data_IF_848909138906
#
_entry.id   IF_848909138906
#
_cell.length_a   1.000
_cell.length_b   1.000
_cell.length_c   1.000
_cell.angle_alpha   90.00
_cell.angle_beta   90.00
_cell.angle_gamma   90.00
#
_symmetry.space_group_name_H-M   'P 1'
#
loop_
_entity.id
_entity.type
_entity.pdbx_description
1 polymer ?
#
# COMPACT_ATOMS: atom_id res chain seq x y z
N UNK A 1 9.34 22.89 -16.86
CA UNK A 1 8.72 21.75 -16.88
C UNK A 1 8.38 21.25 -15.36
N UNK A 2 7.56 21.51 -14.64
CA UNK A 2 7.47 21.44 -12.68
C UNK A 2 6.00 20.93 -12.38
N UNK A 3 5.27 20.12 -13.16
CA UNK A 3 4.12 19.69 -12.94
C UNK A 3 4.35 18.42 -12.09
N UNK A 4 5.06 17.49 -13.04
CA UNK A 4 5.10 15.93 -12.66
C UNK A 4 5.79 15.81 -11.28
N UNK A 5 7.06 17.15 -10.81
CA UNK A 5 7.85 16.80 -9.64
C UNK A 5 7.32 16.61 -8.49
N UNK A 6 5.76 17.15 -8.48
CA UNK A 6 5.02 17.11 -6.98
C UNK A 6 4.01 16.27 -7.38
N UNK A 7 4.15 15.28 -8.09
CA UNK A 7 3.08 14.22 -8.09
C UNK A 7 3.03 13.31 -7.23
N UNK A 8 4.12 13.09 -6.44
CA UNK A 8 3.95 12.28 -4.80
C UNK A 8 3.23 13.16 -3.80
N UNK A 9 3.05 14.36 -3.85
CA UNK A 9 1.70 15.14 -2.68
C UNK A 9 0.11 14.74 -2.73
N UNK A 10 0.22 14.37 -4.53
CA UNK A 10 -1.21 14.07 -4.63
C UNK A 10 -1.05 12.65 -4.25
N UNK A 11 -0.51 11.70 -4.52
CA UNK A 11 -0.50 10.39 -3.41
C UNK A 11 -0.94 10.39 -1.98
N UNK A 12 -0.11 11.10 -1.32
CA UNK A 12 -0.07 11.50 0.36
C UNK A 12 -1.19 12.03 0.06
N UNK A 13 -2.00 13.21 -0.01
CA UNK A 13 -3.22 13.65 0.05
C UNK A 13 -4.05 12.68 -0.22
N UNK A 14 -3.95 11.28 -1.29
CA UNK A 14 -4.96 10.58 -1.63
C UNK A 14 -4.85 9.49 -0.21
N UNK A 15 -3.57 8.84 0.12
CA UNK A 15 -3.56 8.28 1.42
C UNK A 15 -4.19 8.28 2.69
N UNK A 16 -4.18 10.34 3.10
CA UNK A 16 -4.48 11.03 4.32
C UNK A 16 -6.18 10.84 3.71
N UNK A 17 -6.70 11.36 2.42
CA UNK A 17 -8.32 11.41 2.45
C UNK A 17 -8.61 9.89 2.30
N UNK A 18 -8.41 8.71 1.78
CA UNK A 18 -8.75 7.34 2.34
C UNK A 18 -8.75 6.80 3.56
N UNK A 19 -7.55 7.13 4.20
CA UNK A 19 -7.66 7.29 5.87
C UNK A 19 -9.30 7.78 7.10
N UNK A 20 -9.44 9.16 6.46
CA UNK A 20 -10.00 9.65 6.73
C UNK A 20 -11.61 9.93 6.58
N UNK A 21 -11.60 9.08 5.17
CA UNK A 21 -12.94 8.59 4.74
C UNK A 21 -13.10 7.19 5.39
N UNK A 22 -12.27 6.58 6.09
CA UNK A 22 -12.45 5.11 6.40
C UNK A 22 -13.00 5.26 7.77
N UNK A 23 -11.84 6.42 8.86
CA UNK A 23 -12.31 6.62 9.91
C UNK A 23 -13.53 7.20 10.18
N UNK A 24 -14.52 8.11 8.93
CA UNK A 24 -15.57 9.05 9.04
C UNK A 24 -16.04 7.83 9.64
N UNK A 25 -16.33 6.39 8.27
CA UNK A 25 -17.07 5.93 7.68
C UNK A 25 -17.07 4.72 8.90
N UNK A 26 -15.88 4.38 9.50
CA UNK A 26 -15.94 3.28 10.69
C UNK A 26 -17.03 3.86 11.98
N UNK A 27 -17.06 5.01 11.76
CA UNK A 27 -18.35 5.72 13.51
C UNK A 27 -19.38 4.75 13.09
N UNK A 28 -19.87 4.96 12.45
CA UNK A 28 -21.69 3.73 12.54
C UNK A 28 -21.00 2.80 12.96
N UNK A 29 -19.86 1.99 13.20
CA UNK A 29 -19.86 0.52 13.40
C UNK A 29 -19.30 0.44 14.91
N UNK A 30 -18.40 1.59 14.83
CA UNK A 30 -17.98 1.81 16.60
C UNK A 30 -19.54 2.34 17.33
N UNK A 31 -20.36 3.31 16.80
CA UNK A 31 -21.45 3.22 17.69
C UNK A 31 -22.26 2.10 17.86
N UNK A 32 -22.12 1.16 17.09
CA UNK A 32 -22.73 -0.25 17.26
C UNK A 32 -22.15 -1.36 18.29
N UNK A 33 -20.66 -1.25 17.46
CA UNK A 33 -19.69 -1.70 18.69
C UNK A 33 -18.60 -1.33 19.33
N UNK A 34 -18.80 -0.62 20.58
CA UNK A 34 -17.35 0.07 20.89
C UNK A 34 -16.07 -0.37 20.75
N UNK A 35 -16.05 -1.96 21.19
CA UNK A 35 -14.80 -2.56 20.98
C UNK A 35 -14.22 -2.82 19.78
N UNK A 36 -14.48 -2.03 18.78
CA UNK A 36 -14.09 -2.07 17.57
C UNK A 36 -12.97 -0.87 17.70
N UNK A 37 -12.82 -0.15 17.87
CA UNK A 37 -12.61 1.25 17.80
C UNK A 37 -11.52 1.09 17.81
N UNK A 38 -10.52 0.11 19.15
CA UNK A 38 -8.84 -0.17 18.95
C UNK A 38 -8.28 -0.25 17.67
N UNK A 39 -9.19 -1.17 16.99
CA UNK A 39 -8.95 -1.90 15.60
C UNK A 39 -8.72 -1.15 14.37
N UNK A 40 -10.29 -0.26 14.49
CA UNK A 40 -10.10 0.87 13.23
C UNK A 40 -9.07 1.83 13.48
N UNK A 41 -8.82 3.16 14.92
CA UNK A 41 -7.89 3.73 15.15
C UNK A 41 -6.39 2.84 15.04
N UNK A 42 -5.86 1.61 14.63
CA UNK A 42 -4.77 1.25 14.99
C UNK A 42 -4.00 1.24 13.66
N UNK A 43 -5.59 0.44 12.60
CA UNK A 43 -5.59 0.56 10.88
C UNK A 43 -5.46 1.81 9.93
N UNK A 44 -5.65 3.04 10.80
CA UNK A 44 -6.20 4.29 10.30
C UNK A 44 -4.63 4.84 10.25
N UNK A 45 -4.06 4.73 11.48
CA UNK A 45 -2.94 5.22 11.89
C UNK A 45 -1.80 4.56 10.90
N UNK A 46 -2.08 3.17 10.80
CA UNK A 46 -1.16 2.16 10.01
C UNK A 46 -0.77 2.85 8.82
N UNK A 47 -2.27 3.07 8.19
CA UNK A 47 -2.24 3.67 6.11
C UNK A 47 -2.04 5.32 6.12
N UNK A 48 -2.04 5.64 7.60
CA UNK A 48 -0.95 7.07 7.50
C UNK A 48 0.25 7.34 7.83
N UNK A 49 0.76 6.53 8.48
CA UNK A 49 1.99 5.80 8.55
C UNK A 49 2.91 5.39 7.54
N UNK A 50 2.74 3.90 7.32
CA UNK A 50 2.91 2.95 6.19
C UNK A 50 2.91 3.61 5.21
N UNK A 51 1.47 3.65 4.56
CA UNK A 51 1.15 4.13 3.28
C UNK A 51 2.08 5.18 2.73
N UNK A 52 2.18 6.10 3.10
CA UNK A 52 3.31 7.41 2.85
C UNK A 52 4.69 6.94 2.53
N UNK A 53 5.20 6.18 3.34
CA UNK A 53 6.72 6.20 3.10
C UNK A 53 7.22 5.91 1.92
N UNK A 54 6.66 5.41 0.82
CA UNK A 54 7.17 5.08 -0.14
C UNK A 54 7.21 6.79 -0.88
N UNK A 55 5.91 7.71 -0.98
CA UNK A 55 5.90 8.87 -1.26
C UNK A 55 6.71 9.73 -0.67
N UNK A 56 7.11 9.76 0.65
CA UNK A 56 8.18 10.64 0.96
C UNK A 56 9.36 10.37 0.54
N UNK A 57 9.85 9.26 0.08
CA UNK A 57 10.68 8.82 -0.56
C UNK A 57 11.60 9.07 -1.74
N UNK A 58 9.84 9.07 -2.74
CA UNK A 58 9.95 9.81 -4.32
C UNK A 58 10.24 11.27 -3.73
N UNK A 59 9.16 12.02 -2.66
CA UNK A 59 9.26 13.69 -2.14
C UNK A 59 10.85 13.83 -1.93
N UNK A 60 11.76 13.27 -1.40
CA UNK A 60 13.02 13.49 -1.13
C UNK A 60 13.77 13.48 -2.35
N UNK A 61 13.53 12.15 -3.07
CA UNK A 61 14.60 12.52 -4.13
C UNK A 61 14.22 13.28 -5.26
N UNK A 62 13.22 13.77 -5.32
CA UNK A 62 12.51 15.09 -6.32
C UNK A 62 13.43 16.23 -5.96
N UNK A 63 13.27 16.72 -4.49
CA UNK A 63 13.56 17.63 -4.23
C UNK A 63 15.29 18.11 -4.11
N UNK A 64 15.85 16.83 -4.05
CA UNK A 64 16.77 16.95 -3.85
C UNK A 64 17.97 16.61 -5.07
N UNK A 65 17.25 16.54 -6.20
CA UNK A 65 17.30 16.72 -7.94
C UNK A 65 17.94 15.23 -7.68
N UNK A 66 18.04 14.21 -7.02
CA UNK A 66 18.43 12.90 -7.28
C UNK A 66 17.21 12.20 -8.58
N UNK A 67 16.29 12.40 -8.55
CA UNK A 67 15.00 12.22 -9.53
C UNK A 67 14.18 13.23 -10.13
N UNK A 68 13.76 13.16 -11.20
CA UNK A 68 12.68 14.41 -12.28
C UNK A 68 11.72 13.76 -12.12
N UNK A 69 11.09 12.52 -12.02
CA UNK A 69 9.87 12.59 -11.93
C UNK A 69 9.53 10.79 -11.14
N UNK A 70 8.13 10.47 -11.23
CA UNK A 70 7.65 8.80 -10.59
C UNK A 70 8.16 8.32 -11.63
N UNK A 71 8.38 8.20 -13.09
CA UNK A 71 9.03 7.27 -13.94
C UNK A 71 10.25 6.96 -14.09
N UNK A 72 11.14 8.12 -12.86
CA UNK A 72 12.67 7.30 -13.01
C UNK A 72 12.95 6.25 -11.65
N UNK A 73 11.61 5.79 -10.87
CA UNK A 73 11.31 4.85 -10.25
C UNK A 73 11.54 3.41 -10.85
N UNK A 74 10.79 3.20 -12.20
CA UNK A 74 10.67 2.43 -12.77
C UNK A 74 12.01 2.14 -13.70
N UNK A 75 12.99 2.17 -13.46
CA UNK A 75 14.31 2.64 -13.85
C UNK A 75 15.20 2.08 -12.96
N UNK A 76 15.48 0.61 -12.55
CA UNK A 76 16.11 0.49 -11.12
C UNK A 76 17.89 0.26 -12.11
N UNK A 77 17.76 0.16 -13.39
CA UNK A 77 18.83 0.12 -13.92
C UNK A 77 20.48 1.13 -13.10
N UNK A 78 19.21 2.70 -13.20
CA UNK A 78 20.22 3.90 -12.54
C UNK A 78 20.52 4.02 -11.46
N UNK A 79 21.13 2.69 -10.52
CA UNK A 79 21.47 2.37 -9.40
C UNK A 79 21.19 3.53 -8.78
N UNK A 80 20.16 4.70 -8.87
CA UNK A 80 20.16 5.86 -7.81
C UNK A 80 19.52 5.22 -6.41
N UNK A 81 20.12 6.04 -5.45
CA UNK A 81 20.15 5.32 -3.75
C UNK A 81 18.54 5.27 -3.72
N UNK A 82 18.13 6.22 -4.19
CA UNK A 82 16.46 7.09 -4.05
C UNK A 82 15.86 5.83 -4.43
N UNK A 83 16.18 5.53 -5.61
CA UNK A 83 15.26 4.20 -6.67
C UNK A 83 15.24 3.05 -5.66
N UNK A 84 16.43 3.19 -5.47
CA UNK A 84 16.78 1.55 -4.72
C UNK A 84 16.21 1.82 -3.48
N UNK A 85 16.34 2.48 -2.94
CA UNK A 85 15.36 2.83 -1.09
C UNK A 85 14.04 2.63 -1.38
N UNK A 86 13.04 3.02 -2.30
CA UNK A 86 11.86 3.06 -2.83
C UNK A 86 11.39 1.58 -2.61
N UNK A 87 12.03 1.08 -3.96
CA UNK A 87 12.31 -0.27 -4.02
C UNK A 87 12.13 -1.30 -3.03
N UNK A 88 13.21 -1.01 -1.97
CA UNK A 88 13.23 -1.84 -0.58
C UNK A 88 12.25 -1.25 0.43
N UNK A 89 11.91 0.04 0.51
CA UNK A 89 10.28 0.32 1.22
C UNK A 89 9.28 -0.50 0.61
N UNK A 90 9.20 -0.87 -0.52
CA UNK A 90 7.73 -1.62 -1.22
C UNK A 90 7.85 -3.10 -0.64
N UNK A 91 9.13 -3.76 -0.94
CA UNK A 91 9.70 -5.06 -0.48
C UNK A 91 9.14 -4.72 1.47
N UNK A 92 9.80 -4.34 1.75
CA UNK A 92 9.27 -4.08 3.56
C UNK A 92 7.98 -4.16 3.73
N UNK A 93 7.14 -3.33 3.38
CA UNK A 93 5.74 -3.40 3.79
C UNK A 93 5.03 -4.00 2.68
N UNK A 94 5.31 -4.88 1.45
CA UNK A 94 4.59 -5.86 1.16
C UNK A 94 4.87 -7.40 2.04
N UNK A 95 6.01 -7.29 2.53
CA UNK A 95 6.61 -8.80 3.61
C UNK A 95 5.76 -8.53 5.14
N UNK A 96 5.60 -7.36 5.48
CA UNK A 96 5.11 -6.53 6.69
C UNK A 96 3.85 -7.49 6.68
N UNK A 97 2.96 -6.75 5.71
CA UNK A 97 1.38 -7.28 5.04
C UNK A 97 1.14 -8.52 4.83
N UNK A 98 2.55 -9.15 4.32
CA UNK A 98 1.67 -10.67 4.01
C UNK A 98 2.40 -11.52 5.31
N UNK A 99 2.83 -11.10 6.08
CA UNK A 99 3.01 -11.48 7.37
C UNK A 99 1.67 -11.53 8.60
N UNK A 100 1.65 -10.17 8.33
CA UNK A 100 0.19 -9.79 9.13
C UNK A 100 -1.34 -10.60 8.67
N UNK A 101 -1.57 -10.34 7.07
CA UNK A 101 -2.66 -10.92 6.77
C UNK A 101 -2.17 -12.61 6.67
N UNK A 102 -1.21 -13.41 6.66
CA UNK A 102 -1.50 -15.13 6.56
C UNK A 102 -1.08 -15.66 7.97
N UNK A 103 -0.34 -14.96 9.14
CA UNK A 103 0.25 -14.98 9.81
C UNK A 103 0.01 -14.31 10.97
N UNK A 104 -0.92 -13.76 11.27
CA UNK A 104 -0.88 -12.67 12.24
C UNK A 104 -2.16 -12.07 12.52
N UNK A 105 -3.15 -12.88 11.80
CA UNK A 105 -4.84 -12.58 12.24
C UNK A 105 -5.23 -11.39 11.27
N UNK A 106 -4.38 -10.80 10.42
CA UNK A 106 -4.61 -9.54 9.41
C UNK A 106 -6.62 -10.02 8.93
N UNK A 107 -6.21 -11.06 8.11
CA UNK A 107 -7.35 -11.37 7.49
C UNK A 107 -8.81 -11.50 7.78
N UNK A 108 -8.63 -12.33 9.43
CA UNK A 108 -9.46 -11.93 10.66
C UNK A 108 -10.55 -10.86 10.68
N UNK A 109 -9.14 -10.42 11.17
CA UNK A 109 -9.20 -8.65 11.40
C UNK A 109 -10.26 -7.82 10.68
N UNK A 110 -9.49 -8.36 9.09
CA UNK A 110 -10.68 -7.45 8.35
C UNK A 110 -11.88 -7.94 7.96
N UNK A 111 -12.23 -9.19 8.59
CA UNK A 111 -13.67 -9.92 8.13
C UNK A 111 -14.17 -9.71 9.53
N UNK A 112 -13.72 -8.77 10.48
CA UNK A 112 -14.12 -8.34 11.91
C UNK A 112 -14.49 -6.73 12.01
N UNK A 113 -14.11 -6.09 10.92
CA UNK A 113 -13.92 -5.00 10.77
C UNK A 113 -14.60 -4.62 9.56
N UNK A 114 -16.53 -4.11 9.85
CA UNK A 114 -17.14 -4.35 8.76
C UNK A 114 -16.75 -2.69 8.31
N UNK A 115 -16.99 -2.42 6.44
CA UNK A 115 -16.68 -2.23 5.85
C UNK A 115 -15.10 -1.30 5.36
N UNK A 116 -14.39 -2.10 5.59
CA UNK A 116 -12.56 -2.13 5.30
C UNK A 116 -12.93 -3.00 4.20
N UNK A 117 -13.65 -4.65 4.16
CA UNK A 117 -13.92 -5.02 2.78
C UNK A 117 -15.27 -4.78 2.24
N UNK A 118 -15.60 -4.54 1.37
CA UNK A 118 -16.75 -4.21 0.51
C UNK A 118 -16.59 -5.22 -0.80
N UNK A 119 -17.58 -6.76 -0.71
CA UNK A 119 -17.77 -7.18 -2.07
C UNK A 119 -19.26 -6.93 -2.28
N UNK A 120 -19.38 -6.30 -3.59
CA UNK A 120 -20.12 -5.80 -4.04
C UNK A 120 -20.58 -7.32 -4.98
N UNK A 121 -21.44 -8.89 -4.46
CA UNK A 121 -22.39 -9.69 -5.17
C UNK A 121 -23.73 -8.97 -5.44
N UNK A 122 -23.75 -9.80 -6.65
CA UNK A 122 -25.18 -9.51 -7.73
C UNK A 122 -26.42 -9.06 -6.46
N UNK A 123 -26.56 -8.28 -5.90
CA UNK A 123 -28.11 -7.92 -5.32
C UNK A 123 -27.77 -8.52 -3.83
N UNK A 124 -26.99 -9.36 -3.75
CA UNK A 124 -26.95 -9.42 -2.21
C UNK A 124 -25.34 -9.18 -1.92
N UNK A 125 -25.09 -8.34 -0.22
CA UNK A 125 -23.69 -8.32 0.14
C UNK A 125 -23.46 -10.15 0.50
N UNK A 126 -22.48 -10.58 -0.20
CA UNK A 126 -21.54 -11.81 0.57
C UNK A 126 -20.70 -11.49 1.49
N UNK A 127 -20.97 -12.39 2.93
CA UNK A 127 -20.18 -12.34 3.72
C UNK A 127 -18.53 -13.08 3.30
N UNK A 128 -17.40 -11.91 3.51
CA UNK A 128 -16.09 -12.35 2.85
C UNK A 128 -15.50 -13.31 3.79
N UNK A 129 -14.75 -14.30 3.50
CA UNK A 129 -14.15 -15.27 4.55
C UNK A 129 -12.39 -14.96 4.46
N UNK A 130 -11.97 -15.03 5.37
CA UNK A 130 -10.64 -15.02 5.68
C UNK A 130 -9.64 -15.25 4.32
N UNK A 131 -10.09 -16.48 4.55
CA UNK A 131 -9.62 -17.08 2.81
C UNK A 131 -9.63 -16.41 1.81
N UNK A 132 -10.56 -15.67 1.14
CA UNK A 132 -10.69 -14.74 0.51
C UNK A 132 -10.15 -13.93 0.35
N UNK A 133 -9.87 -13.02 1.67
CA UNK A 133 -8.70 -12.00 1.60
C UNK A 133 -7.72 -12.27 1.36
N UNK A 134 -7.12 -13.63 1.98
CA UNK A 134 -5.48 -14.45 1.51
C UNK A 134 -5.51 -14.16 0.35
N UNK A 135 -6.57 -15.12 -0.33
CA UNK A 135 -6.09 -15.17 -1.49
C UNK A 135 -6.23 -14.23 -2.75
N UNK A 136 -7.00 -13.20 -2.45
CA UNK A 136 -6.83 -11.97 -3.57
C UNK A 136 -5.82 -11.15 -2.93
N UNK A 137 -5.14 -10.91 -1.46
CA UNK A 137 -3.46 -10.67 -1.09
C UNK A 137 -2.90 -11.78 -2.18
N UNK A 138 -2.84 -12.44 -1.99
CA UNK A 138 -1.73 -13.37 -2.95
C UNK A 138 -1.75 -13.11 -4.07
N UNK A 139 -2.74 -12.97 -4.75
CA UNK A 139 -2.69 -12.56 -6.29
C UNK A 139 -2.18 -11.51 -6.28
N UNK A 140 -2.29 -10.40 -5.45
CA UNK A 140 -1.86 -9.11 -5.38
C UNK A 140 0.10 -9.30 -5.09
N UNK A 141 0.34 -10.21 -4.24
CA UNK A 141 1.78 -10.25 -3.98
C UNK A 141 2.20 -10.90 -5.71
N UNK A 142 1.68 -11.54 -5.95
CA UNK A 142 1.76 -12.62 -7.45
C UNK A 142 2.40 -11.61 -8.39
N UNK A 143 1.06 -10.43 -8.76
CA UNK A 143 1.68 -9.53 -9.71
C UNK A 143 2.37 -8.65 -9.48
N UNK A 144 2.93 -8.19 -8.27
CA UNK A 144 3.87 -7.21 -7.69
C UNK A 144 5.16 -8.36 -8.24
N UNK A 145 5.35 -9.34 -7.45
CA UNK A 145 6.23 -10.47 -8.04
C UNK A 145 6.90 -10.52 -9.07
N UNK A 146 6.00 -10.39 -9.96
CA UNK A 146 6.19 -10.11 -12.05
C UNK A 146 6.93 -8.83 -11.83
N UNK A 147 6.80 -7.35 -11.41
CA UNK A 147 7.05 -6.50 -11.97
C UNK A 147 8.55 -6.81 -11.13
N UNK A 148 8.51 -6.80 -10.01
CA UNK A 148 9.88 -6.97 -9.16
C UNK A 148 10.72 -7.78 -10.36
N UNK A 149 10.25 -9.05 -10.59
CA UNK A 149 11.27 -9.69 -11.79
C UNK A 149 11.24 -9.31 -13.39
N UNK A 150 10.76 -8.21 -13.50
CA UNK A 150 10.84 -7.35 -14.33
C UNK A 150 11.69 -6.20 -14.81
N UNK A 151 11.88 -5.59 -13.25
CA UNK A 151 12.83 -4.70 -12.47
C UNK A 151 13.90 -5.46 -12.28
N UNK A 152 14.16 -6.33 -11.85
CA UNK A 152 15.71 -7.62 -11.66
C UNK A 152 16.37 -7.64 -12.89
N UNK A 153 15.42 -7.99 -13.51
CA UNK A 153 15.87 -8.14 -15.01
C UNK A 153 16.65 -6.67 -15.82
N UNK A 154 16.33 -5.92 -15.81
CA UNK A 154 17.13 -4.54 -16.45
C UNK A 154 18.35 -4.45 -15.50
N UNK A 155 18.65 -5.18 -14.08
CA UNK A 155 19.83 -5.07 -13.87
C UNK A 155 20.74 -6.25 -14.38
N UNK A 156 20.42 -7.41 -14.85
CA UNK A 156 21.21 -8.33 -15.96
C UNK A 156 21.57 -8.17 -17.19
N UNK A 157 20.91 -7.19 -17.76
CA UNK A 157 20.92 -6.67 -19.14
C UNK A 157 22.04 -5.26 -19.09
N UNK A 158 22.50 -5.23 -17.48
CA UNK A 158 23.98 -4.68 -17.87
C UNK A 158 24.99 -5.09 -17.57
N UNK A 159 25.83 -6.17 -17.49
CA UNK A 159 26.49 -7.22 -17.69
C UNK A 159 26.70 -6.87 -19.29
N UNK A 160 28.16 -6.48 -19.31
CA UNK A 160 29.19 -6.37 -20.67
C UNK A 160 29.18 -7.93 -21.45
#
# INVERSE_FOLDING_TARGET
>A
MTLFNHIWISFIIVTIFNALVLKFRSQKYIKEKPELEPGYDKLVKGILFYGNIPWIIVGIGNLFQYTNSLIDYLYIKTLNPFVIIFHISILILWSLAFYWIYFNNGAEFLVKHPGLVRVKGGGFFTEVSPKMIQIFFGLILFSNLIVFSFLLYQLNVIQP
#
